data_IF_278856662637
#
_entry.id   IF_278856662637
#
_cell.length_a   1.000
_cell.length_b   1.000
_cell.length_c   1.000
_cell.angle_alpha   90.00
_cell.angle_beta   90.00
_cell.angle_gamma   90.00
#
_symmetry.space_group_name_H-M   'P 1'
#
loop_
_entity.id
_entity.type
_entity.pdbx_description
1 polymer ?
#
# COMPACT_ATOMS: atom_id res chain seq x y z
N UNK A 1 5.04 -21.89 9.06
CA UNK A 1 5.59 -21.07 7.65
C UNK A 1 4.36 -19.74 7.88
N UNK A 2 4.82 -18.26 7.55
CA UNK A 2 4.18 -17.40 8.31
C UNK A 2 3.81 -16.87 7.14
N UNK A 3 2.02 -16.25 6.86
CA UNK A 3 1.53 -15.63 6.10
C UNK A 3 1.91 -14.14 6.69
N UNK A 4 2.84 -13.79 7.69
CA UNK A 4 3.28 -12.71 8.19
C UNK A 4 4.48 -12.31 7.21
N UNK A 5 5.05 -13.14 6.52
CA UNK A 5 6.54 -12.84 5.77
C UNK A 5 5.49 -12.28 4.28
N UNK A 6 6.34 -11.26 3.86
CA UNK A 6 5.77 -10.43 2.70
C UNK A 6 7.00 -9.86 2.19
N UNK A 7 7.02 -10.29 1.14
CA UNK A 7 8.24 -10.14 -0.09
C UNK A 7 8.35 -9.56 -1.04
N UNK A 8 8.38 -7.72 -0.91
CA UNK A 8 8.29 -6.86 -1.85
C UNK A 8 8.98 -7.11 -3.52
N UNK A 9 8.78 -7.22 -4.33
CA UNK A 9 9.75 -6.81 -5.59
C UNK A 9 10.66 -5.44 -5.73
N UNK A 10 11.67 -5.08 -6.08
CA UNK A 10 11.53 -3.62 -6.51
C UNK A 10 11.11 -2.58 -7.70
N UNK A 11 10.40 -3.48 -8.36
CA UNK A 11 9.79 -3.29 -9.10
C UNK A 11 8.08 -2.24 -8.45
N UNK A 12 7.59 -3.66 -7.27
CA UNK A 12 6.32 -3.19 -6.66
C UNK A 12 7.23 -1.86 -5.93
N UNK A 13 7.71 -1.44 -5.39
CA UNK A 13 8.07 -0.02 -4.67
C UNK A 13 8.24 0.80 -5.91
N UNK A 14 8.93 0.61 -7.04
CA UNK A 14 8.96 1.61 -7.61
C UNK A 14 7.89 2.43 -8.39
N UNK A 15 6.86 1.31 -8.58
CA UNK A 15 5.72 1.70 -9.02
C UNK A 15 4.90 2.73 -8.28
N UNK A 16 4.88 2.00 -6.94
CA UNK A 16 4.61 2.88 -5.56
C UNK A 16 5.22 4.47 -5.47
N UNK A 17 6.22 4.75 -5.32
CA UNK A 17 6.96 5.99 -5.40
C UNK A 17 6.59 6.57 -6.44
N UNK A 18 6.67 6.05 -7.92
CA UNK A 18 6.41 7.45 -9.14
C UNK A 18 5.05 7.59 -8.83
N UNK A 19 4.07 6.89 -7.84
CA UNK A 19 2.99 7.76 -7.96
C UNK A 19 2.64 9.00 -6.45
N UNK A 20 3.68 8.37 -5.41
CA UNK A 20 3.61 9.50 -4.06
C UNK A 20 4.46 10.42 -4.75
N UNK A 21 5.27 10.37 -5.38
CA UNK A 21 5.77 11.57 -6.20
C UNK A 21 5.38 11.98 -6.95
N UNK A 22 4.74 11.88 -7.73
CA UNK A 22 3.82 12.63 -8.63
C UNK A 22 2.54 13.48 -7.77
N UNK A 23 2.08 12.67 -7.19
CA UNK A 23 1.21 13.33 -5.93
C UNK A 23 1.70 14.50 -4.70
N UNK A 24 3.03 14.07 -4.49
CA UNK A 24 3.73 14.91 -3.40
C UNK A 24 4.24 16.12 -4.25
N UNK A 25 4.44 15.81 -5.15
CA UNK A 25 4.65 17.54 -6.35
C UNK A 25 3.28 18.63 -6.24
N UNK A 26 2.26 17.97 -6.02
CA UNK A 26 1.16 18.52 -5.99
C UNK A 26 0.60 18.74 -4.31
N UNK A 27 1.26 18.37 -3.73
CA UNK A 27 1.31 18.27 -1.94
C UNK A 27 0.62 17.79 -1.55
N UNK A 28 0.42 16.74 -1.71
CA UNK A 28 -1.00 15.49 -1.26
C UNK A 28 -0.37 14.42 -1.11
N UNK A 29 -1.34 13.69 0.03
CA UNK A 29 -0.70 12.22 -0.02
C UNK A 29 -1.62 11.09 -0.83
N UNK A 30 -1.11 10.11 -1.34
CA UNK A 30 -1.48 9.03 -2.00
C UNK A 30 -1.10 8.01 -1.46
N UNK A 31 -1.41 6.72 -2.03
CA UNK A 31 -1.12 5.28 -1.61
C UNK A 31 -1.89 4.32 -2.91
N UNK A 32 -1.55 2.85 -1.93
CA UNK A 32 -2.23 2.00 -2.43
C UNK A 32 -2.25 0.48 -2.21
N UNK A 33 -2.48 -0.84 -2.84
CA UNK A 33 -2.33 -2.02 -1.88
C UNK A 33 -1.25 -2.71 -2.33
N UNK A 34 -0.68 -3.59 -1.29
CA UNK A 34 0.22 -4.80 -1.90
C UNK A 34 -0.58 -6.23 -1.77
N UNK A 35 -1.11 -6.89 -3.34
CA UNK A 35 -1.29 -8.28 -2.97
C UNK A 35 -0.33 -9.44 -3.99
N UNK A 36 -0.94 -10.37 -3.18
CA UNK A 36 -0.07 -11.72 -3.50
C UNK A 36 -0.95 -12.72 -3.72
N UNK A 37 -0.58 -14.00 -4.83
CA UNK A 37 -1.23 -14.90 -4.67
C UNK A 37 -1.67 -15.52 -3.49
N UNK A 38 -2.57 -16.32 -3.14
CA UNK A 38 -2.96 -17.30 -1.97
C UNK A 38 -1.69 -18.29 -1.84
N UNK A 39 -1.23 -17.84 -0.49
CA UNK A 39 -0.05 -19.07 0.12
C UNK A 39 1.10 -18.52 -0.47
N UNK A 40 1.23 -17.33 -1.33
CA UNK A 40 2.76 -16.98 -1.74
C UNK A 40 2.81 -15.56 -0.96
N UNK A 41 3.62 -14.90 -0.35
CA UNK A 41 4.27 -14.22 0.39
C UNK A 41 5.02 -12.70 -0.55
N UNK A 42 5.09 -13.27 -2.13
CA UNK A 42 5.81 -12.36 -3.17
C UNK A 42 4.77 -11.34 -3.10
N UNK A 43 4.81 -10.19 -3.20
CA UNK A 43 3.82 -9.28 -4.15
C UNK A 43 4.05 -9.17 -5.62
N UNK A 44 2.78 -9.61 -6.52
CA UNK A 44 2.49 -10.44 -7.50
C UNK A 44 1.64 -9.05 -8.05
N UNK A 45 1.25 -7.85 -7.49
CA UNK A 45 0.50 -7.06 -7.91
C UNK A 45 0.35 -5.66 -7.00
N UNK A 46 0.77 -4.64 -7.44
CA UNK A 46 0.46 -3.12 -7.21
C UNK A 46 -0.85 -2.45 -7.59
N UNK A 47 -1.49 -2.51 -6.98
CA UNK A 47 -2.92 -1.29 -6.52
C UNK A 47 -2.84 0.07 -6.13
N UNK A 48 -2.54 1.30 -7.27
CA UNK A 48 -2.72 2.23 -7.16
C UNK A 48 -4.05 3.14 -6.54
N UNK A 49 -4.32 3.88 -5.84
CA UNK A 49 -5.11 4.41 -5.69
C UNK A 49 -5.70 5.47 -7.02
N UNK A 50 -7.23 5.56 -7.83
CA UNK A 50 -7.35 6.55 -8.47
C UNK A 50 -7.90 8.02 -8.53
N UNK A 51 -9.34 7.95 -8.25
CA UNK A 51 -9.82 9.19 -8.43
C UNK A 51 -11.02 9.41 -7.49
N UNK A 52 -11.79 8.51 -7.89
CA UNK A 52 -12.94 8.43 -6.87
C UNK A 52 -13.29 7.80 -5.85
N UNK A 53 -13.97 8.03 -4.78
CA UNK A 53 -13.90 7.43 -3.87
C UNK A 53 -12.32 8.16 -3.00
N UNK A 54 -11.76 8.15 -3.34
CA UNK A 54 -10.15 8.73 -2.72
C UNK A 54 -9.62 10.21 -2.28
N UNK A 55 -9.85 9.98 -0.98
CA UNK A 55 -9.20 11.58 -0.74
C UNK A 55 -7.82 11.65 -0.52
N UNK A 56 -7.55 12.84 -1.07
CA UNK A 56 -5.87 13.13 -0.98
C UNK A 56 -5.78 14.64 -0.52
N UNK A 57 -5.33 14.72 0.50
CA UNK A 57 -4.67 16.19 1.08
C UNK A 57 -3.36 16.34 1.36
N UNK A 58 -2.53 17.22 2.16
CA UNK A 58 -1.14 17.67 2.82
C UNK A 58 -1.47 16.43 3.76
N UNK A 59 -1.99 16.43 4.41
CA UNK A 59 -1.79 15.19 5.58
C UNK A 59 -2.62 14.30 5.98
N UNK A 60 -3.01 14.00 4.66
CA UNK A 60 -4.56 13.02 4.86
C UNK A 60 -4.64 12.12 3.29
N UNK A 61 -4.64 10.54 3.63
CA UNK A 61 -5.20 10.15 2.25
C UNK A 61 -6.28 8.89 3.00
N UNK A 62 -7.35 8.84 2.64
CA UNK A 62 -8.51 8.29 2.47
C UNK A 62 -8.66 6.98 1.78
N UNK A 63 -9.20 6.06 1.56
CA UNK A 63 -9.30 5.02 0.96
C UNK A 63 -11.36 5.18 1.68
N UNK A 64 -12.14 5.44 0.22
CA UNK A 64 -13.28 5.34 1.45
C UNK A 64 -13.62 3.81 0.88
N UNK A 65 -14.95 3.71 1.75
CA UNK A 65 -15.81 2.22 2.12
C UNK A 65 -15.72 1.83 0.47
N UNK A 66 -16.36 2.47 -0.94
CA UNK A 66 -16.67 2.06 -1.87
C UNK A 66 -15.45 1.63 -2.54
N UNK A 67 -14.71 2.43 -2.21
CA UNK A 67 -13.27 1.95 -3.25
C UNK A 67 -12.18 0.91 -2.86
N UNK A 68 -12.59 0.53 -1.16
CA UNK A 68 -11.99 -0.45 -0.32
C UNK A 68 -12.80 -1.68 -1.07
N UNK A 69 -14.30 -1.86 -1.19
CA UNK A 69 -15.35 -2.70 -1.64
C UNK A 69 -14.72 -2.83 -2.90
N UNK A 70 -14.50 -1.70 -3.54
CA UNK A 70 -13.99 -2.22 -5.42
C UNK A 70 -12.51 -3.31 -5.02
N UNK A 71 -11.35 -2.92 -4.39
CA UNK A 71 -10.08 -3.71 -4.46
C UNK A 71 -10.40 -5.29 -3.87
N UNK A 72 -11.09 -5.19 -2.93
CA UNK A 72 -11.29 -6.47 -2.03
C UNK A 72 -12.06 -7.35 -2.93
N UNK A 73 -13.25 -6.88 -3.77
CA UNK A 73 -14.24 -8.01 -4.42
C UNK A 73 -13.10 -8.28 -5.84
N UNK A 74 -12.53 -7.03 -6.48
CA UNK A 74 -11.33 -7.81 -7.55
C UNK A 74 -10.67 -8.78 -6.98
N UNK A 75 -9.80 -8.45 -6.12
CA UNK A 75 -9.20 -9.37 -5.48
C UNK A 75 -9.42 -10.40 -5.09
N UNK A 76 -10.40 -10.54 -4.74
CA UNK A 76 -11.66 -12.06 -4.60
C UNK A 76 -11.52 -12.52 -6.00
N UNK A 77 -12.11 -11.92 -6.78
CA UNK A 77 -12.39 -12.55 -8.08
C UNK A 77 -11.00 -12.68 -8.84
N UNK A 78 -9.75 -12.10 -8.92
CA UNK A 78 -8.75 -12.89 -9.50
C UNK A 78 -8.09 -13.69 -8.41
N UNK A 79 -8.23 -13.97 -7.51
CA UNK A 79 -7.42 -15.19 -6.14
C UNK A 79 -6.30 -14.30 -5.82
N UNK A 80 -6.41 -12.97 -5.61
CA UNK A 80 -5.60 -12.63 -4.72
C UNK A 80 -5.98 -11.91 -3.23
N UNK A 81 -4.97 -11.97 -2.68
CA UNK A 81 -5.23 -11.61 -1.48
C UNK A 81 -4.14 -9.94 -0.95
N UNK A 82 -5.16 -8.95 -0.50
CA UNK A 82 -4.45 -7.57 -0.04
C UNK A 82 -3.76 -7.90 1.30
N UNK A 83 -2.73 -7.70 1.03
CA UNK A 83 -1.65 -7.76 2.36
C UNK A 83 -1.26 -6.79 2.89
N UNK A 84 -1.18 -5.87 2.11
CA UNK A 84 -0.97 -4.49 3.05
C UNK A 84 -1.14 -2.46 2.14
N UNK A 85 -1.44 -2.15 2.96
CA UNK A 85 -1.62 -0.63 2.97
C UNK A 85 -0.61 0.11 2.46
N UNK A 86 -0.01 0.84 1.62
CA UNK A 86 1.39 1.70 1.59
C UNK A 86 0.53 3.30 1.49
N UNK A 87 0.60 3.93 2.22
CA UNK A 87 0.50 5.38 1.70
C UNK A 87 1.65 6.05 2.56
N UNK A 88 1.70 7.48 1.78
CA UNK A 88 2.65 9.10 1.97
C UNK A 88 2.39 9.19 3.30
N UNK A 89 3.79 9.98 3.34
CA UNK A 89 3.18 11.59 4.41
C UNK A 89 4.14 12.63 3.61
N UNK A 90 4.01 13.74 3.82
CA UNK A 90 4.60 14.55 3.29
C UNK A 90 6.10 14.61 4.20
N UNK A 91 6.65 14.75 5.41
CA UNK A 91 8.28 14.35 5.72
C UNK A 91 7.91 12.89 6.47
N UNK A 92 8.19 13.09 7.75
CA UNK A 92 8.62 11.66 8.72
C UNK A 92 7.28 10.66 8.48
N UNK A 93 7.20 9.43 8.79
CA UNK A 93 6.77 8.41 8.52
C UNK A 93 6.73 8.09 10.06
N UNK A 94 4.84 8.29 10.20
CA UNK A 94 4.76 8.05 11.33
C UNK A 94 3.35 7.35 11.15
N UNK A 95 2.68 6.87 12.42
CA UNK A 95 0.94 6.66 11.87
C UNK A 95 -0.11 7.24 12.64
N UNK A 96 -0.58 7.98 12.24
CA UNK A 96 -1.19 9.30 12.31
C UNK A 96 -3.14 8.68 13.13
N UNK A 97 -3.54 9.54 13.70
CA UNK A 97 -4.84 8.78 14.48
C UNK A 97 -5.39 8.70 13.14
N UNK A 98 -5.70 9.17 12.10
CA UNK A 98 -6.47 8.89 11.00
C UNK A 98 -5.88 7.72 10.25
N UNK A 99 -4.88 6.96 10.36
CA UNK A 99 -4.25 5.62 9.69
C UNK A 99 -4.63 4.87 10.63
N UNK A 100 -4.57 4.85 11.97
CA UNK A 100 -5.06 4.06 12.77
C UNK A 100 -6.66 3.84 12.48
N UNK A 101 -7.46 4.69 12.79
CA UNK A 101 -8.42 4.39 12.75
C UNK A 101 -9.10 3.86 11.19
N UNK A 102 -8.54 4.77 10.52
CA UNK A 102 -9.03 4.11 8.84
C UNK A 102 -8.16 3.07 8.45
N UNK A 103 -7.54 2.33 8.91
CA UNK A 103 -6.63 1.52 8.27
C UNK A 103 -7.38 0.14 8.52
N UNK A 104 -6.88 -1.18 7.78
CA UNK A 104 -7.68 -2.30 7.73
C UNK A 104 -7.46 -3.47 9.27
N UNK A 105 -8.40 -3.11 10.47
CA UNK A 105 -7.71 -3.31 11.18
C UNK A 105 -8.30 -5.21 11.35
N UNK A 106 -7.94 -6.10 10.49
CA UNK A 106 -7.26 -7.28 10.17
C UNK A 106 -6.38 -7.76 10.89
N UNK A 107 -6.00 -9.08 11.57
CA UNK A 107 -4.65 -9.70 11.84
C UNK A 107 -3.88 -10.21 11.15
N UNK A 108 -2.65 -9.58 11.05
CA UNK A 108 -1.75 -9.62 10.36
C UNK A 108 -1.65 -9.06 8.98
N UNK A 109 -2.41 -7.87 8.54
CA UNK A 109 -2.82 -6.97 8.21
C UNK A 109 -1.29 -5.94 8.06
N UNK A 110 -0.97 -5.12 7.22
CA UNK A 110 0.23 -4.56 7.33
C UNK A 110 0.13 -3.46 6.97
N UNK A 111 0.57 -2.37 7.14
CA UNK A 111 0.76 -0.98 7.03
C UNK A 111 1.47 0.04 6.85
N UNK A 112 2.46 0.70 6.10
CA UNK A 112 3.46 1.50 5.40
C UNK A 112 2.71 2.56 5.54
N UNK A 113 3.81 3.52 6.17
CA UNK A 113 3.93 4.73 5.54
C UNK A 113 5.62 5.51 4.89
N UNK A 114 5.57 5.94 3.86
CA UNK A 114 6.62 6.26 2.92
C UNK A 114 6.38 7.34 3.31
N UNK A 115 8.02 7.86 3.57
CA UNK A 115 8.31 9.49 4.17
C UNK A 115 8.68 10.56 2.70
N UNK A 116 8.53 11.77 3.22
CA UNK A 116 8.83 12.50 1.76
C UNK A 116 8.63 12.53 1.00
N UNK A 117 7.22 12.89 0.53
CA UNK A 117 6.80 12.51 -0.10
C UNK A 117 6.84 13.22 -1.95
N UNK A 118 7.52 14.01 -1.65
CA UNK A 118 8.84 14.88 -3.18
C UNK A 118 9.43 14.15 -3.43
N UNK A 119 10.44 13.09 -2.34
CA UNK A 119 11.54 12.54 -3.18
C UNK A 119 11.52 11.37 -1.96
N UNK A 120 10.38 10.20 -1.95
CA UNK A 120 10.15 9.38 -1.32
C UNK A 120 11.63 8.37 -1.69
N UNK A 121 12.09 7.19 -0.55
CA UNK A 121 12.80 6.31 -0.59
C UNK A 121 12.06 4.93 -1.41
N UNK A 122 12.78 4.80 -2.04
CA UNK A 122 12.17 3.02 -3.49
C UNK A 122 12.89 2.61 -2.63
N UNK A 123 13.66 2.11 -1.35
CA UNK A 123 13.72 0.95 -0.35
C UNK A 123 12.78 1.01 0.40
N UNK A 124 11.78 0.10 0.66
CA UNK A 124 11.11 -0.32 1.16
C UNK A 124 11.23 -0.36 3.25
N UNK A 125 12.64 -1.09 3.17
CA UNK A 125 13.36 -0.95 4.52
C UNK A 125 13.31 0.72 5.23
N UNK A 126 13.26 1.55 4.52
CA UNK A 126 13.42 3.26 4.59
C UNK A 126 12.45 4.11 4.98
N UNK A 127 11.02 2.98 4.59
CA UNK A 127 9.73 3.06 5.01
C UNK A 127 9.45 2.97 6.55
N UNK A 128 8.33 3.11 7.23
CA UNK A 128 8.03 2.69 8.45
C UNK A 128 6.86 2.08 8.69
N UNK A 129 6.66 0.47 8.67
CA UNK A 129 5.73 -0.84 9.12
C UNK A 129 5.17 -0.81 10.38
N UNK A 130 3.76 -1.22 9.79
CA UNK A 130 2.99 -1.56 11.35
C UNK A 130 2.14 -2.83 10.82
N UNK A 131 2.22 -3.80 11.50
CA UNK A 131 1.14 -5.13 11.54
C UNK A 131 0.02 -5.21 12.73
N UNK A 132 -1.12 -4.94 12.56
CA UNK A 132 -2.34 -5.36 13.29
C UNK A 132 -2.48 -6.53 14.00
N UNK A 133 -2.28 -6.83 15.06
CA UNK A 133 -2.78 -8.01 15.93
C UNK A 133 -3.71 -7.58 17.19
N UNK A 134 -3.94 -6.66 18.13
CA UNK A 134 -5.10 -6.46 18.40
C UNK A 134 -4.62 -4.12 18.81
N UNK A 135 -4.06 -4.71 18.51
CA UNK A 135 -3.62 -2.97 17.49
C UNK A 135 -2.71 -2.48 16.71
N UNK A 136 -2.14 -1.65 16.09
CA UNK A 136 -0.83 -1.39 15.38
C UNK A 136 0.04 -1.72 16.06
N UNK A 137 1.28 -2.50 15.87
CA UNK A 137 2.81 -2.68 16.69
C UNK A 137 3.32 -2.16 15.46
N UNK A 138 4.88 -1.22 15.71
CA UNK A 138 5.72 -1.84 14.83
C UNK A 138 6.29 -2.76 14.52
N UNK A 139 6.79 -2.59 13.25
CA UNK A 139 7.42 -4.64 12.87
C UNK A 139 8.37 -4.30 11.99
N UNK A 140 9.38 -4.90 11.59
CA UNK A 140 10.51 -4.77 10.85
C UNK A 140 10.12 -4.45 9.23
N UNK A 141 10.56 -4.15 8.82
CA UNK A 141 10.37 -4.24 7.20
C UNK A 141 10.33 -5.71 6.22
N UNK A 142 9.31 -5.63 4.93
CA UNK A 142 9.60 -7.02 4.59
C UNK A 142 10.83 -7.10 3.41
N UNK A 143 10.98 -8.30 3.49
CA UNK A 143 12.40 -8.58 2.50
C UNK A 143 12.04 -8.00 1.00
N UNK A 144 12.96 -7.35 0.48
CA UNK A 144 12.91 -6.85 -0.90
C UNK A 144 13.86 -8.11 -1.98
N UNK A 145 13.46 -8.66 -2.36
CA UNK A 145 13.85 -9.78 -3.15
C UNK A 145 14.08 -9.17 -5.09
N UNK A 146 15.30 -8.78 -5.08
CA UNK A 146 15.38 -8.27 -6.46
C UNK A 146 15.72 -9.34 -7.53
N UNK A 147 15.33 -10.39 -7.22
CA UNK A 147 15.04 -11.62 -8.43
C UNK A 147 14.00 -11.59 -8.80
N UNK A 148 12.74 -10.86 -8.65
CA UNK A 148 11.74 -10.74 -9.12
C UNK A 148 11.64 -9.56 -9.55
N UNK A 149 11.53 -9.76 -11.17
CA UNK A 149 11.75 -8.79 -12.11
C UNK A 149 10.81 -8.27 -12.58
N UNK A 150 9.69 -8.62 -12.75
CA UNK A 150 8.05 -8.01 -12.18
C UNK A 150 6.95 -7.88 -11.69
N UNK A 151 6.14 -7.15 -12.03
CA UNK A 151 4.79 -7.08 -11.30
C UNK A 151 3.99 -6.14 -11.95
N UNK A 152 2.82 -6.58 -11.65
CA UNK A 152 1.48 -6.42 -12.36
C UNK A 152 0.73 -5.18 -11.73
N UNK A 153 0.50 -4.44 -12.10
CA UNK A 153 -0.03 -2.96 -11.51
C UNK A 153 -1.23 -2.75 -12.08
N UNK A 154 -2.52 -2.37 -11.40
CA UNK A 154 -3.65 -1.47 -11.58
C UNK A 154 -4.02 -0.53 -10.99
N UNK A 155 -5.23 -0.01 -11.25
CA UNK A 155 -5.66 1.24 -10.81
C UNK A 155 -7.20 0.88 -10.14
N UNK A 156 -7.22 1.33 -9.07
CA UNK A 156 -8.27 1.08 -8.49
C UNK A 156 -9.26 2.69 -7.71
N UNK A 157 -10.14 2.50 -7.87
CA UNK A 157 -11.06 3.43 -6.90
C UNK A 157 -12.71 2.74 -7.03
N UNK A 158 -13.47 3.44 -6.79
CA UNK A 158 -14.93 3.59 -6.53
C UNK A 158 -15.24 3.52 -7.88
N UNK A 159 -15.23 3.21 -8.43
CA UNK A 159 -15.76 3.05 -10.26
C UNK A 159 -15.00 1.74 -10.70
N UNK A 160 -14.19 1.37 -10.28
CA UNK A 160 -14.01 0.06 -10.43
C UNK A 160 -12.25 -0.24 -10.60
N UNK A 161 -11.70 -1.76 -11.21
CA UNK A 161 -10.49 -1.77 -11.14
C UNK A 161 -10.04 -1.65 -12.55
N UNK A 162 -8.77 -1.11 -13.22
CA UNK A 162 -8.63 -0.90 -14.29
C UNK A 162 -6.96 -1.18 -14.60
N UNK A 163 -6.54 -1.43 -16.23
CA UNK A 163 -5.35 -2.05 -16.25
C UNK A 163 -4.63 -0.54 -16.07
N UNK A 164 -3.27 -0.28 -15.46
CA UNK A 164 -2.34 0.71 -14.94
C UNK A 164 -2.11 1.32 -16.67
#
# INVERSE_FOLDING_TARGET
MSELNLVIPPTAATRLCTDIRRYGQSGVETGGFLLTKHGNPTVSVVAVAGTTGIVREYGLFIVTRPAFDTIFTWAEDNELQVRAMVHSHPEEAFMSRTDREGGLRVKDFRSAVVPTFNNPPEDPALWRWWTFTSDWAPTCAPRCDSTVTSTDSVVFDGDGVRAD
#
